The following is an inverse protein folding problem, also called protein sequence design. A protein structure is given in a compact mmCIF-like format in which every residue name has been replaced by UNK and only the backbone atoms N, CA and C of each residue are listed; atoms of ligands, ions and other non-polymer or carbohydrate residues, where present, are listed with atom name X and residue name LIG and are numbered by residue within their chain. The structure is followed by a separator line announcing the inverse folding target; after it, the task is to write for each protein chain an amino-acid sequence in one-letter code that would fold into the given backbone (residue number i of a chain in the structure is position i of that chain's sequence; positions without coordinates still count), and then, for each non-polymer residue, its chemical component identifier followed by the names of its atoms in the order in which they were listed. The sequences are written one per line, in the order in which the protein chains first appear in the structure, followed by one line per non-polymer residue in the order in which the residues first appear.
data_IF_135474074763
#
_entry.id   IF_135474074763
#
_cell.length_a   1.000
_cell.length_b   1.000
_cell.length_c   1.000
_cell.angle_alpha   90.00
_cell.angle_beta   90.00
_cell.angle_gamma   90.00
#
_symmetry.space_group_name_H-M   'P 1'
#
loop_
_entity.id
_entity.type
_entity.pdbx_description
1 polymer ?
#
# COMPACT_ATOMS: atom_id res chain seq x y z
N UNK A 1 23.24 3.35 11.65
CA UNK A 1 24.58 2.36 11.50
C UNK A 1 24.90 2.52 13.40
N UNK A 2 24.98 1.21 14.17
CA UNK A 2 25.96 1.42 15.30
C UNK A 2 27.17 0.56 14.80
N UNK A 3 28.44 1.43 15.52
CA UNK A 3 29.57 0.58 15.05
C UNK A 3 30.11 0.93 17.01
N UNK A 4 31.33 -0.10 17.26
CA UNK A 4 32.03 -0.62 18.46
C UNK A 4 30.86 -0.63 19.55
N UNK A 5 29.98 -1.29 19.41
CA UNK A 5 28.95 -1.49 20.74
C UNK A 5 29.60 -1.99 21.54
N UNK A 6 29.87 -1.93 22.68
CA UNK A 6 30.13 -2.70 24.19
C UNK A 6 29.52 -2.32 25.03
N UNK A 7 28.25 -3.42 25.29
CA UNK A 7 27.58 -3.35 26.06
C UNK A 7 28.02 -3.64 27.30
N UNK A 8 29.36 -4.11 27.76
CA UNK A 8 29.84 -3.58 29.36
C UNK A 8 29.89 -2.14 29.64
N UNK A 9 30.56 -1.38 28.44
CA UNK A 9 30.63 -0.36 28.97
C UNK A 9 29.29 0.43 29.17
N UNK A 10 28.33 0.01 28.49
CA UNK A 10 27.09 0.63 28.39
C UNK A 10 26.31 0.13 29.57
N UNK A 11 26.13 -0.74 29.87
CA UNK A 11 25.44 -1.63 31.42
C UNK A 11 26.86 -0.84 32.23
N UNK A 12 25.99 -0.38 33.18
CA UNK A 12 26.91 -0.35 34.46
C UNK A 12 26.15 -1.37 35.71
N UNK A 13 26.12 -2.69 35.30
CA UNK A 13 25.92 -3.57 36.19
C UNK A 13 25.88 -5.18 35.49
N UNK A 14 25.87 -6.23 35.97
CA UNK A 14 25.28 -7.66 35.25
C UNK A 14 23.92 -7.47 35.53
N UNK A 15 23.21 -8.29 34.25
CA UNK A 15 22.14 -8.47 33.96
C UNK A 15 20.81 -7.53 34.21
N UNK A 16 21.20 -6.40 33.34
CA UNK A 16 20.21 -5.21 32.98
C UNK A 16 20.23 -5.51 31.43
N UNK A 17 19.00 -5.64 31.07
CA UNK A 17 18.41 -5.18 29.60
C UNK A 17 19.20 -3.65 28.65
N UNK A 18 19.46 -4.11 27.77
CA UNK A 18 20.21 -2.74 27.00
C UNK A 18 19.63 -2.84 25.81
N UNK A 19 18.40 -2.20 25.94
CA UNK A 19 17.36 -1.90 24.30
C UNK A 19 17.81 -0.80 23.62
N UNK A 20 17.86 -0.80 22.23
CA UNK A 20 18.51 -0.10 20.97
C UNK A 20 17.16 0.41 20.15
N UNK A 21 16.68 1.55 20.48
CA UNK A 21 15.68 1.98 18.98
C UNK A 21 16.19 2.12 17.55
N UNK A 22 16.22 1.25 16.27
CA UNK A 22 16.71 1.79 15.58
C UNK A 22 15.33 2.15 14.57
N UNK A 23 14.84 3.53 14.51
CA UNK A 23 13.74 4.20 14.08
C UNK A 23 13.95 3.94 12.02
N UNK A 24 13.83 3.11 11.34
CA UNK A 24 13.88 2.57 9.90
C UNK A 24 13.24 3.15 9.29
N UNK A 25 13.50 4.69 9.06
CA UNK A 25 12.38 5.22 8.03
C UNK A 25 12.46 5.27 6.24
N UNK A 26 13.00 4.01 6.08
CA UNK A 26 12.31 3.70 4.57
C UNK A 26 12.91 2.38 4.43
N UNK A 27 12.02 1.38 4.67
CA UNK A 27 12.22 -0.38 4.12
C UNK A 27 11.84 0.13 2.46
N UNK A 28 13.00 0.46 1.50
CA UNK A 28 12.28 0.18 0.13
C UNK A 28 11.98 -1.20 -0.33
N UNK A 29 12.33 -2.23 -0.03
CA UNK A 29 11.86 -3.59 -0.38
C UNK A 29 11.21 -4.30 1.08
N UNK A 30 10.35 -4.74 0.80
CA UNK A 30 10.29 -5.95 2.06
C UNK A 30 10.75 -6.13 2.77
N UNK A 31 11.80 -6.73 2.47
CA UNK A 31 12.69 -7.31 3.36
C UNK A 31 13.52 -6.19 4.10
N UNK A 32 14.12 -6.19 5.21
CA UNK A 32 15.30 -5.90 6.29
C UNK A 32 16.13 -6.76 6.47
N UNK A 33 17.10 -6.40 5.76
CA UNK A 33 18.81 -7.18 6.06
C UNK A 33 19.29 -6.95 7.25
N UNK A 34 19.76 -7.88 8.09
CA UNK A 34 20.62 -7.29 9.45
C UNK A 34 21.65 -8.06 9.38
N UNK A 35 22.87 -7.35 8.85
CA UNK A 35 23.98 -7.71 9.54
C UNK A 35 25.09 -7.57 10.49
N UNK A 36 25.59 -8.59 10.97
CA UNK A 36 26.46 -8.72 12.20
C UNK A 36 27.79 -8.87 11.71
N UNK A 37 28.75 -7.91 11.82
CA UNK A 37 30.02 -7.99 11.24
C UNK A 37 31.10 -8.07 12.76
N UNK A 38 31.55 -9.18 12.82
CA UNK A 38 32.33 -9.06 14.47
C UNK A 38 33.78 -9.27 13.62
N UNK A 39 34.49 -8.40 13.88
CA UNK A 39 35.92 -8.30 13.79
C UNK A 39 37.02 -8.90 14.69
N UNK A 40 36.74 -9.44 15.79
CA UNK A 40 37.09 -9.63 17.32
C UNK A 40 37.85 -11.32 16.86
N UNK A 41 39.51 -11.35 17.17
CA UNK A 41 39.55 -12.61 17.16
C UNK A 41 38.60 -13.55 18.53
N UNK A 42 37.96 -14.58 17.90
CA UNK A 42 37.63 -15.55 18.43
C UNK A 42 38.36 -16.12 19.76
N UNK A 43 37.55 -16.56 20.97
CA UNK A 43 38.36 -17.64 22.24
C UNK A 43 37.83 -18.75 22.38
N UNK A 44 38.56 -19.86 22.56
CA UNK A 44 38.20 -21.36 22.87
C UNK A 44 38.18 -21.08 24.00
N UNK A 45 38.85 -20.67 24.90
CA UNK A 45 39.20 -20.67 26.52
C UNK A 45 38.24 -19.82 27.06
N UNK A 46 37.16 -20.06 27.48
CA UNK A 46 35.96 -19.55 28.73
C UNK A 46 36.55 -19.94 29.93
N UNK A 47 37.07 -19.03 31.18
CA UNK A 47 36.83 -17.52 31.37
C UNK A 47 37.78 -16.15 31.26
N UNK A 48 39.08 -17.17 30.36
CA UNK A 48 39.76 -15.53 29.99
C UNK A 48 40.60 -16.72 28.56
N UNK A 49 41.28 -16.33 27.78
CA UNK A 49 41.94 -14.89 27.23
C UNK A 49 41.24 -14.65 25.66
N UNK A 50 39.86 -13.69 25.85
CA UNK A 50 40.07 -12.57 24.43
C UNK A 50 38.27 -12.10 24.20
N UNK A 51 38.14 -11.73 22.88
CA UNK A 51 37.36 -11.00 22.85
C UNK A 51 35.85 -11.74 22.08
N UNK A 52 34.92 -12.02 23.46
CA UNK A 52 33.74 -12.67 23.21
C UNK A 52 32.52 -11.91 21.98
N UNK A 53 32.15 -12.76 21.01
CA UNK A 53 31.36 -12.22 20.19
C UNK A 53 30.65 -11.48 20.12
N UNK A 54 29.34 -11.05 19.37
CA UNK A 54 28.36 -10.26 19.18
C UNK A 54 26.95 -10.82 20.45
N UNK A 55 26.54 -10.72 21.09
CA UNK A 55 25.62 -11.35 22.07
C UNK A 55 24.54 -10.31 21.61
N UNK A 56 23.55 -11.14 21.00
CA UNK A 56 22.06 -10.20 20.42
C UNK A 56 21.32 -11.51 21.22
N UNK A 57 20.65 -10.76 22.08
CA UNK A 57 19.36 -11.70 22.34
C UNK A 57 17.73 -11.74 21.71
N UNK A 58 17.48 -11.01 21.04
CA UNK A 58 16.09 -10.35 20.48
C UNK A 58 16.15 -9.24 19.43
N UNK A 59 15.62 -9.50 18.46
CA UNK A 59 15.45 -8.47 17.32
C UNK A 59 13.52 -8.29 17.13
N UNK A 60 13.26 -7.03 17.70
CA UNK A 60 11.63 -6.89 17.42
C UNK A 60 11.98 -5.51 16.35
N UNK A 61 10.48 -6.11 15.50
CA UNK A 61 10.46 -5.27 14.84
C UNK A 61 8.47 -4.25 14.22
N UNK A 62 8.71 -3.56 14.83
CA UNK A 62 7.38 -2.96 14.37
C UNK A 62 7.35 -2.10 13.35
N UNK A 63 5.98 -2.58 12.48
CA UNK A 63 5.52 -1.89 10.73
C UNK A 63 4.62 -1.61 11.47
N UNK A 64 4.76 0.43 10.98
CA UNK A 64 3.79 0.84 11.33
C UNK A 64 2.86 0.57 9.89
N UNK A 65 2.02 -0.42 9.29
CA UNK A 65 1.09 -0.26 8.16
C UNK A 65 -0.19 0.04 8.62
N UNK A 66 -0.34 1.69 8.09
CA UNK A 66 -1.84 1.76 8.43
C UNK A 66 -3.17 1.14 6.90
N UNK A 67 -2.90 0.64 7.64
CA UNK A 67 -4.35 -0.54 6.71
C UNK A 67 -5.64 0.44 6.45
N UNK A 68 -5.45 1.15 5.30
CA UNK A 68 -6.73 2.27 4.82
C UNK A 68 -8.17 1.27 5.53
N UNK A 69 -7.80 2.71 6.14
CA UNK A 69 -9.62 1.87 7.21
C UNK A 69 -10.65 1.21 6.62
N UNK A 70 -10.81 0.21 7.19
CA UNK A 70 -12.16 -0.35 6.46
C UNK A 70 -13.38 -0.12 5.98
N UNK A 71 -13.60 1.39 6.97
CA UNK A 71 -14.96 2.11 6.59
C UNK A 71 -14.51 2.68 5.10
N UNK A 72 -13.48 3.26 4.67
CA UNK A 72 -13.10 4.00 3.65
C UNK A 72 -13.23 3.03 2.62
N UNK A 73 -12.73 1.89 2.60
CA UNK A 73 -13.03 0.50 1.31
C UNK A 73 -14.25 0.40 1.29
N UNK A 74 -15.10 0.29 2.22
CA UNK A 74 -16.66 0.27 2.25
C UNK A 74 -17.46 1.22 1.68
N UNK A 75 -16.75 2.22 2.17
CA UNK A 75 -17.59 3.67 1.25
C UNK A 75 -17.45 3.61 -0.20
N UNK A 76 -16.07 3.69 -0.55
CA UNK A 76 -15.42 3.64 -2.35
C UNK A 76 -15.97 2.30 -2.96
N UNK A 77 -16.95 1.06 -2.38
CA UNK A 77 -17.41 0.36 -3.02
C UNK A 77 -18.88 0.38 -3.35
N UNK A 78 -19.52 1.22 -1.96
CA UNK A 78 -20.93 1.47 -2.33
C UNK A 78 -21.12 2.62 -3.50
N UNK A 79 -20.09 3.72 -3.25
CA UNK A 79 -20.16 4.98 -4.36
C UNK A 79 -20.06 4.27 -5.49
N UNK A 80 -19.08 3.65 -5.91
CA UNK A 80 -18.70 2.96 -7.41
C UNK A 80 -19.54 2.10 -7.87
N UNK A 81 -20.83 1.63 -7.02
CA UNK A 81 -21.94 0.80 -7.49
C UNK A 81 -23.07 1.60 -7.68
N UNK A 82 -23.45 2.72 -6.25
CA UNK A 82 -23.91 3.87 -7.38
C UNK A 82 -23.93 4.82 -8.54
N UNK A 83 -22.45 4.97 -8.75
CA UNK A 83 -22.11 5.50 -9.99
C UNK A 83 -22.42 4.93 -10.94
N UNK A 84 -21.80 3.37 -11.33
CA UNK A 84 -22.25 2.81 -11.96
C UNK A 84 -24.13 2.35 -12.67
N UNK A 85 -25.13 2.93 -11.69
CA UNK A 85 -26.56 2.38 -11.63
C UNK A 85 -26.64 3.90 -12.49
N UNK A 86 -26.21 4.64 -11.99
CA UNK A 86 -26.80 6.16 -12.65
C UNK A 86 -26.32 6.35 -13.72
N UNK A 87 -25.26 5.78 -14.28
CA UNK A 87 -24.96 5.89 -15.49
C UNK A 87 -25.31 4.72 -16.57
N UNK A 88 -25.61 3.68 -16.05
CA UNK A 88 -26.49 2.76 -16.91
C UNK A 88 -28.01 3.05 -16.88
N UNK A 89 -28.81 3.53 -15.91
CA UNK A 89 -30.02 4.58 -16.26
C UNK A 89 -29.90 5.83 -17.45
N UNK A 90 -29.24 6.56 -16.85
CA UNK A 90 -28.54 7.53 -17.77
C UNK A 90 -28.44 7.16 -19.39
N UNK A 91 -27.81 6.37 -20.05
CA UNK A 91 -27.54 5.17 -21.07
C UNK A 91 -28.77 5.04 -21.63
N UNK A 92 -29.87 4.29 -20.72
CA UNK A 92 -31.10 3.68 -21.47
C UNK A 92 -32.13 5.40 -22.00
N UNK A 93 -32.12 5.96 -20.72
CA UNK A 93 -33.23 7.10 -21.18
C UNK A 93 -32.01 7.64 -22.43
N UNK A 94 -31.06 8.18 -22.35
CA UNK A 94 -30.00 9.01 -23.94
C UNK A 94 -30.48 7.72 -25.40
N UNK A 95 -30.50 6.84 -24.82
CA UNK A 95 -30.80 5.72 -26.12
C UNK A 95 -32.33 5.61 -26.53
N UNK A 96 -33.50 5.67 -25.27
CA UNK A 96 -34.58 6.13 -25.83
C UNK A 96 -34.94 7.51 -26.27
N UNK A 97 -34.16 8.38 -25.87
CA UNK A 97 -34.44 9.87 -26.82
C UNK A 97 -33.69 10.02 -27.76
N UNK A 98 -32.47 9.35 -28.11
CA UNK A 98 -31.59 9.64 -29.23
C UNK A 98 -33.03 8.48 -30.66
N UNK A 99 -33.75 7.39 -30.39
CA UNK A 99 -34.40 6.71 -30.91
C UNK A 99 -35.69 7.12 -30.80
N UNK A 100 -36.25 7.80 -30.03
CA UNK A 100 -37.42 8.84 -30.44
C UNK A 100 -37.20 9.76 -31.58
N UNK A 101 -35.66 10.69 -31.46
CA UNK A 101 -35.98 11.75 -31.71
C UNK A 101 -35.43 11.65 -33.21
N UNK A 102 -34.63 10.43 -33.84
CA UNK A 102 -34.42 10.06 -34.75
C UNK A 102 -35.64 9.36 -35.85
N UNK A 103 -36.32 8.85 -35.27
CA UNK A 103 -37.32 8.33 -35.99
C UNK A 103 -38.48 9.66 -36.20
N UNK A 104 -38.71 10.73 -35.54
CA UNK A 104 -39.11 11.49 -35.78
C UNK A 104 -38.73 12.53 -37.18
N UNK A 105 -37.39 12.80 -36.98
CA UNK A 105 -36.60 13.08 -38.44
C UNK A 105 -37.11 12.00 -39.92
N UNK A 106 -36.75 11.13 -39.28
CA UNK A 106 -36.80 10.44 -40.69
C UNK A 106 -37.83 10.13 -41.29
N UNK A 107 -39.36 10.18 -40.49
CA UNK A 107 -40.73 10.11 -41.16
C UNK A 107 -40.79 11.65 -41.76
N UNK A 108 -40.23 12.87 -41.28
CA UNK A 108 -40.33 13.91 -41.84
C UNK A 108 -39.59 14.33 -43.22
N UNK A 109 -38.46 13.23 -42.75
CA UNK A 109 -37.72 13.01 -44.31
C UNK A 109 -38.21 12.69 -45.93
N UNK A 110 -38.93 11.48 -45.26
CA UNK A 110 -39.79 10.74 -46.21
C UNK A 110 -40.79 11.65 -47.05
N UNK A 111 -41.85 11.99 -45.99
CA UNK A 111 -42.96 12.94 -46.34
C UNK A 111 -42.79 14.31 -46.77
N UNK A 112 -41.15 14.64 -46.95
CA UNK A 112 -41.43 15.93 -47.82
C UNK A 112 -40.53 15.13 -49.32
N UNK A 113 -40.13 14.30 -49.16
CA UNK A 113 -39.54 13.93 -50.29
C UNK A 113 -40.75 13.34 -51.12
N UNK A 114 -41.61 12.98 -51.03
CA UNK A 114 -42.75 12.82 -51.15
C UNK A 114 -44.18 13.97 -52.18
N UNK A 115 -43.96 14.97 -50.89
CA UNK A 115 -44.38 16.19 -51.26
C UNK A 115 -43.84 17.03 -52.71
N UNK A 116 -42.02 16.58 -52.86
CA UNK A 116 -41.77 17.22 -54.00
C UNK A 116 -41.82 16.25 -55.25
N UNK A 117 -42.28 15.66 -55.01
CA UNK A 117 -42.61 14.62 -56.28
C UNK A 117 -43.79 14.62 -57.13
N UNK A 118 -44.57 15.09 -55.91
CA UNK A 118 -46.18 15.74 -56.83
C UNK A 118 -46.52 17.00 -57.59
N UNK A 119 -45.14 17.52 -57.21
CA UNK A 119 -45.43 19.12 -57.96
C UNK A 119 -44.86 18.78 -59.12
#
# INVERSE_FOLDING_TARGET
MLKDFNIRNTIQGVDKECIHEFKVVTVRKKTLETHFHWVGKGTTAVPKRGTYGPLISAISMKFEFKPLNDRLKKILIVVGAVVLLLILILMILGALWWKGWLWEKISKEEENVYRLHQV
#
